data_IF_865919932218
#
_entry.id   IF_865919932218
#
_cell.length_a   1.000
_cell.length_b   1.000
_cell.length_c   1.000
_cell.angle_alpha   90.00
_cell.angle_beta   90.00
_cell.angle_gamma   90.00
#
_symmetry.space_group_name_H-M   'P 1'
#
loop_
_entity.id
_entity.type
_entity.pdbx_description
1 polymer ?
#
# COMPACT_ATOMS: atom_id res chain seq x y z
N UNK A 1 -61.02 -10.69 -56.65
CA UNK A 1 -60.49 -12.63 -56.53
C UNK A 1 -59.41 -12.22 -54.93
N UNK A 2 -59.63 -13.16 -54.12
CA UNK A 2 -59.24 -12.98 -52.55
C UNK A 2 -57.80 -13.27 -52.69
N UNK A 3 -57.11 -12.98 -51.74
CA UNK A 3 -55.98 -13.63 -51.26
C UNK A 3 -55.50 -12.39 -49.73
N UNK A 4 -55.90 -12.01 -48.56
CA UNK A 4 -55.55 -13.03 -47.53
C UNK A 4 -53.83 -13.29 -47.22
N UNK A 5 -53.90 -12.92 -45.96
CA UNK A 5 -52.32 -13.92 -45.02
C UNK A 5 -51.18 -12.83 -45.50
N UNK A 6 -50.51 -12.48 -44.15
CA UNK A 6 -50.14 -12.46 -42.96
C UNK A 6 -49.43 -11.55 -42.07
N UNK A 7 -50.06 -11.10 -41.39
CA UNK A 7 -49.32 -9.78 -40.77
C UNK A 7 -48.21 -10.62 -39.12
N UNK A 8 -46.70 -10.44 -39.82
CA UNK A 8 -46.12 -10.83 -38.64
C UNK A 8 -45.55 -9.95 -37.53
N UNK A 9 -46.49 -10.21 -36.28
CA UNK A 9 -46.31 -9.72 -35.17
C UNK A 9 -44.86 -9.76 -34.01
N UNK A 10 -43.97 -9.34 -34.78
CA UNK A 10 -42.74 -9.75 -33.71
C UNK A 10 -42.83 -9.22 -32.78
N UNK A 11 -42.67 -9.84 -31.56
CA UNK A 11 -43.09 -9.61 -29.91
C UNK A 11 -40.87 -9.12 -29.87
N UNK A 12 -40.71 -7.83 -29.81
CA UNK A 12 -40.07 -7.57 -29.13
C UNK A 12 -39.40 -8.00 -27.16
N UNK A 13 -38.87 -9.09 -27.42
CA UNK A 13 -39.16 -9.68 -25.64
C UNK A 13 -37.84 -8.62 -25.39
N UNK A 14 -37.69 -7.78 -24.04
CA UNK A 14 -36.45 -7.75 -24.19
C UNK A 14 -36.36 -8.60 -23.20
N UNK A 15 -34.94 -8.69 -23.29
CA UNK A 15 -33.94 -9.58 -22.42
C UNK A 15 -33.31 -8.87 -21.94
N UNK A 16 -34.26 -8.52 -20.75
CA UNK A 16 -32.68 -8.27 -19.12
C UNK A 16 -31.82 -9.43 -18.94
N UNK A 17 -30.78 -9.06 -19.74
CA UNK A 17 -29.67 -9.30 -19.25
C UNK A 17 -29.37 -8.77 -17.36
N UNK A 18 -29.45 -10.09 -17.13
CA UNK A 18 -29.01 -9.87 -15.37
C UNK A 18 -27.92 -9.47 -15.67
N UNK A 19 -27.66 -7.91 -14.97
CA UNK A 19 -26.53 -7.02 -14.97
C UNK A 19 -25.72 -8.22 -13.61
N UNK A 20 -24.85 -8.52 -14.26
CA UNK A 20 -23.90 -9.53 -13.39
C UNK A 20 -23.47 -8.47 -11.99
N UNK A 21 -24.31 -8.36 -11.11
CA UNK A 21 -24.01 -7.65 -9.59
C UNK A 21 -22.62 -7.98 -9.65
N UNK A 22 -21.53 -7.83 -10.22
CA UNK A 22 -19.77 -8.20 -9.90
C UNK A 22 -19.98 -7.67 -8.35
N UNK A 23 -19.61 -8.42 -7.81
CA UNK A 23 -19.75 -8.52 -6.34
C UNK A 23 -18.28 -7.53 -5.81
N UNK A 24 -18.67 -6.16 -5.62
CA UNK A 24 -17.86 -5.35 -5.54
C UNK A 24 -16.69 -6.24 -4.59
N UNK A 25 -15.34 -6.09 -4.65
CA UNK A 25 -14.61 -6.49 -3.68
C UNK A 25 -15.01 -5.44 -2.23
N UNK A 26 -14.60 -5.92 -1.36
CA UNK A 26 -14.62 -5.75 0.13
C UNK A 26 -13.76 -4.49 0.38
N UNK A 27 -13.73 -3.31 0.14
CA UNK A 27 -12.97 -2.37 0.15
C UNK A 27 -12.54 -2.09 1.90
N UNK A 28 -11.55 -2.38 2.01
CA UNK A 28 -11.15 -1.47 3.36
C UNK A 28 -12.14 0.03 3.91
N UNK A 29 -12.61 -0.07 4.91
CA UNK A 29 -12.66 1.27 5.23
C UNK A 29 -11.60 1.94 5.42
N UNK A 30 -11.63 4.05 5.38
CA UNK A 30 -10.34 4.44 5.25
C UNK A 30 -8.97 4.28 3.97
N UNK A 31 -9.82 3.03 3.24
CA UNK A 31 -8.08 2.61 1.94
C UNK A 31 -8.61 4.63 0.91
N UNK A 32 -7.29 4.51 0.28
CA UNK A 32 -6.97 5.47 -0.50
C UNK A 32 -6.84 5.22 -1.59
N UNK A 33 -8.05 5.90 -2.65
CA UNK A 33 -8.10 5.80 -3.89
C UNK A 33 -7.73 6.40 -5.17
N UNK A 34 -6.84 5.68 -5.79
CA UNK A 34 -5.82 6.22 -7.17
C UNK A 34 -6.58 5.94 -8.25
N UNK A 35 -6.25 6.70 -9.54
CA UNK A 35 -6.69 6.47 -10.58
C UNK A 35 -5.40 5.70 -11.45
N UNK A 36 -5.70 5.33 -12.75
CA UNK A 36 -4.77 4.53 -12.98
C UNK A 36 -3.24 5.24 -13.70
N UNK A 37 -3.16 6.45 -13.71
CA UNK A 37 -2.23 7.67 -13.30
C UNK A 37 -1.62 7.56 -11.63
N UNK A 38 -2.29 6.78 -11.02
CA UNK A 38 -1.40 6.98 -9.56
C UNK A 38 -1.99 8.47 -8.71
N UNK A 39 -3.20 9.10 -9.55
CA UNK A 39 -3.59 10.19 -8.55
C UNK A 39 -4.69 10.12 -8.29
N UNK A 40 -4.74 10.75 -6.82
CA UNK A 40 -5.54 10.72 -5.84
C UNK A 40 -7.43 11.18 -5.99
N UNK A 41 -7.97 10.34 -5.97
CA UNK A 41 -9.61 10.34 -6.59
C UNK A 41 -10.66 9.89 -5.17
N UNK A 42 -11.48 10.63 -5.20
CA UNK A 42 -12.41 10.76 -4.14
C UNK A 42 -13.35 8.75 -3.65
N UNK A 43 -13.62 8.31 -4.73
CA UNK A 43 -13.96 7.73 -4.56
C UNK A 43 -14.00 6.32 -5.53
N UNK A 44 -14.22 5.01 -4.81
CA UNK A 44 -13.76 3.65 -5.50
C UNK A 44 -14.76 3.37 -7.13
N UNK A 45 -15.20 4.31 -7.20
CA UNK A 45 -15.80 3.90 -8.66
C UNK A 45 -14.70 4.96 -9.73
N UNK A 46 -14.27 6.04 -9.80
CA UNK A 46 -12.90 6.93 -10.04
C UNK A 46 -12.13 5.95 -9.88
N UNK A 47 -11.41 5.09 -9.07
CA UNK A 47 -10.47 4.59 -9.08
C UNK A 47 -10.04 3.02 -9.61
N UNK A 48 -8.87 2.95 -9.98
CA UNK A 48 -8.19 2.26 -10.61
C UNK A 48 -7.48 1.04 -9.61
N UNK A 49 -7.25 2.00 -8.47
CA UNK A 49 -6.02 1.05 -7.63
C UNK A 49 -6.71 1.85 -5.83
N UNK A 50 -6.61 1.22 -4.83
CA UNK A 50 -7.04 1.63 -3.70
C UNK A 50 -5.51 1.28 -2.67
N UNK A 51 -5.07 1.82 -1.66
CA UNK A 51 -3.86 1.72 -0.79
C UNK A 51 -4.83 1.55 0.73
N UNK A 52 -3.96 0.82 1.29
CA UNK A 52 -4.72 0.45 2.94
C UNK A 52 -3.43 0.61 3.78
N UNK A 53 -2.90 1.41 4.64
CA UNK A 53 -1.74 1.71 5.76
C UNK A 53 -1.95 0.72 6.40
N UNK A 54 -0.86 0.50 6.82
CA UNK A 54 -0.68 -0.40 8.05
C UNK A 54 0.66 -0.13 8.72
N UNK A 55 1.05 -1.18 9.86
CA UNK A 55 2.86 -1.25 10.28
C UNK A 55 2.93 -2.63 10.06
N UNK A 56 4.46 -2.92 9.97
CA UNK A 56 4.78 -4.39 10.12
C UNK A 56 4.93 -4.72 11.59
N UNK A 57 5.58 -6.06 11.82
CA UNK A 57 5.64 -6.41 13.23
C UNK A 57 6.17 -5.29 13.61
N UNK A 58 7.57 -4.40 13.33
CA UNK A 58 8.25 -3.68 13.95
C UNK A 58 7.78 -2.48 13.98
N UNK A 59 6.83 -2.46 13.90
CA UNK A 59 6.04 -1.02 14.37
C UNK A 59 6.55 -0.22 12.76
N UNK A 60 7.09 -0.11 11.80
CA UNK A 60 7.24 0.53 10.69
C UNK A 60 6.35 0.83 9.84
N UNK A 61 5.85 1.75 9.59
CA UNK A 61 4.85 2.48 8.41
C UNK A 61 4.79 1.71 7.20
N UNK A 62 4.28 1.51 6.64
CA UNK A 62 3.86 0.25 5.88
C UNK A 62 2.70 0.30 4.79
N UNK A 63 1.99 -0.07 3.61
CA UNK A 63 1.11 0.38 2.90
C UNK A 63 1.05 -0.58 1.88
N UNK A 64 -0.27 -1.47 1.89
CA UNK A 64 -0.49 -2.32 0.40
C UNK A 64 -1.43 -1.41 -0.37
N UNK A 65 -0.80 -1.55 -1.61
CA UNK A 65 -1.52 -1.41 -3.09
C UNK A 65 -2.31 -2.27 -3.81
N UNK A 66 -3.65 -2.13 -3.72
CA UNK A 66 -4.73 -3.28 -4.25
C UNK A 66 -5.04 -2.30 -5.97
N UNK A 67 -4.94 -3.23 -6.92
CA UNK A 67 -6.00 -3.11 -7.70
C UNK A 67 -7.72 -2.93 -7.55
N UNK A 68 -8.76 -2.27 -7.95
CA UNK A 68 -9.53 -1.81 -7.42
C UNK A 68 -10.78 -2.93 -7.60
N UNK A 69 -9.83 -3.98 -8.29
CA UNK A 69 -10.49 -5.30 -8.23
C UNK A 69 -10.35 -6.17 -6.69
N UNK A 70 -9.49 -5.64 -5.90
CA UNK A 70 -9.42 -6.43 -4.80
C UNK A 70 -7.85 -7.21 -4.73
N UNK A 71 -7.27 -7.42 -6.19
CA UNK A 71 -5.75 -7.93 -6.22
C UNK A 71 -4.77 -7.44 -5.66
N UNK A 72 -3.92 -7.79 -4.73
CA UNK A 72 -2.88 -7.60 -4.41
C UNK A 72 -1.57 -6.85 -5.49
N UNK A 73 -1.33 -5.83 -5.63
CA UNK A 73 -0.51 -5.02 -6.48
C UNK A 73 0.85 -4.98 -5.94
N UNK A 74 0.94 -4.59 -4.74
CA UNK A 74 2.43 -3.73 -4.10
C UNK A 74 1.69 -3.95 -2.51
N UNK A 75 3.20 -4.29 -1.82
CA UNK A 75 3.77 -3.50 -0.12
C UNK A 75 5.02 -2.83 -0.63
N UNK A 76 4.39 -1.77 0.38
CA UNK A 76 5.77 -1.17 0.85
C UNK A 76 6.17 -0.22 2.23
N UNK A 77 7.17 0.14 2.26
CA UNK A 77 7.20 0.56 3.61
C UNK A 77 7.84 2.43 3.09
N UNK A 78 7.38 3.19 3.84
CA UNK A 78 7.38 4.12 3.52
C UNK A 78 7.68 5.66 4.75
N UNK A 79 8.05 6.49 4.53
CA UNK A 79 8.64 7.51 5.40
C UNK A 79 6.84 8.20 5.60
N UNK A 80 7.05 9.15 4.34
CA UNK A 80 5.86 9.96 3.86
C UNK A 80 5.07 9.34 2.38
N UNK A 81 3.69 10.05 2.61
CA UNK A 81 2.36 9.34 1.66
C UNK A 81 1.96 10.34 1.20
N UNK A 82 1.90 10.29 -0.39
CA UNK A 82 0.94 11.61 -1.28
C UNK A 82 -0.30 10.86 -1.90
N UNK A 83 -1.79 11.10 -0.71
CA UNK A 83 -2.81 11.10 -1.28
C UNK A 83 -3.26 11.47 -2.74
N UNK A 84 -2.46 12.48 -2.95
CA UNK A 84 -2.84 13.32 -4.09
C UNK A 84 -1.92 12.93 -5.75
N UNK A 85 -1.25 12.34 -5.11
CA UNK A 85 0.15 11.89 -6.28
C UNK A 85 1.25 11.28 -5.68
N UNK A 86 0.91 9.53 -6.41
CA UNK A 86 1.60 9.15 -5.27
C UNK A 86 3.65 8.78 -5.74
N UNK A 87 3.51 9.47 -6.89
CA UNK A 87 5.15 10.57 -7.00
C UNK A 87 5.71 11.09 -6.14
N UNK A 88 4.55 11.87 -5.48
CA UNK A 88 5.42 12.20 -3.56
C UNK A 88 5.32 11.48 -2.65
N UNK A 89 5.24 9.96 -2.81
CA UNK A 89 5.35 9.06 -1.73
C UNK A 89 6.95 9.02 -1.50
N UNK A 90 7.05 8.99 -0.63
CA UNK A 90 8.92 8.96 -0.11
C UNK A 90 8.55 7.50 0.64
N UNK A 91 9.38 6.56 0.03
CA UNK A 91 9.45 5.35 0.01
C UNK A 91 10.88 5.27 1.12
N UNK A 92 11.26 3.94 1.91
CA UNK A 92 11.79 3.79 2.56
C UNK A 92 11.85 1.97 3.47
N UNK A 93 12.89 1.22 3.08
CA UNK A 93 12.87 0.09 3.41
C UNK A 93 12.42 -0.91 1.99
N UNK A 94 11.78 -1.76 2.57
CA UNK A 94 11.20 -2.87 1.22
C UNK A 94 10.54 -2.59 0.54
N UNK A 95 10.30 -2.67 -1.32
CA UNK A 95 9.02 -2.66 -1.63
C UNK A 95 9.16 -3.81 -2.36
N UNK A 96 8.19 -4.83 -2.27
CA UNK A 96 7.52 -5.85 -3.19
C UNK A 96 6.25 -5.58 -4.34
N UNK A 97 6.40 -5.96 -5.38
CA UNK A 97 5.68 -5.98 -6.50
C UNK A 97 4.75 -7.39 -6.86
N UNK A 98 3.79 -7.73 -7.27
CA UNK A 98 3.30 -9.21 -7.21
C UNK A 98 2.59 -9.00 -8.67
N UNK A 99 2.68 -10.12 -9.66
CA UNK A 99 2.14 -10.75 -10.85
C UNK A 99 1.03 -10.95 -10.89
N UNK A 100 0.03 -10.80 -11.59
CA UNK A 100 -1.44 -10.94 -11.45
C UNK A 100 -1.52 -12.74 -11.19
N UNK A 101 -0.78 -13.48 -10.96
CA UNK A 101 -0.41 -14.63 -10.69
C UNK A 101 -0.24 -14.76 -8.36
N UNK A 102 -0.25 -13.38 -8.14
CA UNK A 102 0.02 -13.36 -6.95
C UNK A 102 1.82 -13.58 -6.49
N UNK A 103 2.67 -14.14 -7.32
CA UNK A 103 3.94 -14.39 -7.01
C UNK A 103 4.48 -12.79 -6.96
N UNK A 104 5.57 -12.38 -6.17
CA UNK A 104 6.50 -11.79 -6.43
C UNK A 104 6.82 -11.70 -8.00
N UNK A 105 6.82 -10.40 -8.35
CA UNK A 105 7.60 -9.66 -9.34
C UNK A 105 8.75 -9.17 -9.32
N UNK A 106 8.68 -8.29 -8.35
CA UNK A 106 10.12 -7.32 -8.03
C UNK A 106 10.20 -7.37 -6.40
N UNK A 107 11.61 -7.22 -6.51
CA UNK A 107 11.77 -6.43 -4.98
C UNK A 107 13.19 -5.49 -5.00
N UNK A 108 12.77 -4.46 -4.18
CA UNK A 108 13.56 -3.01 -4.56
C UNK A 108 14.01 -2.55 -2.81
N UNK A 109 15.13 -2.30 -2.48
CA UNK A 109 15.47 -2.02 -1.51
C UNK A 109 15.31 0.18 -1.69
N UNK A 110 14.78 0.58 -0.71
CA UNK A 110 14.66 1.85 -0.69
C UNK A 110 15.32 2.54 0.43
N UNK A 111 16.09 3.84 0.38
CA UNK A 111 16.49 4.47 1.75
C UNK A 111 16.36 6.01 1.11
N UNK A 112 15.67 6.59 2.01
CA UNK A 112 15.13 8.33 2.11
C UNK A 112 14.59 8.42 0.52
N UNK A 113 13.74 7.44 -0.29
CA UNK A 113 13.30 7.97 -1.32
C UNK A 113 13.71 7.44 -2.67
N UNK A 114 14.80 6.98 -2.08
CA UNK A 114 15.96 6.20 -3.41
C UNK A 114 16.03 4.77 -3.35
N UNK A 115 16.67 4.19 -4.54
CA UNK A 115 16.73 2.66 -4.69
C UNK A 115 17.99 2.84 -3.62
N UNK A 116 17.95 1.76 -2.57
CA UNK A 116 19.31 1.84 -2.35
C UNK A 116 19.59 0.51 -1.70
N UNK A 117 20.98 -0.77 -2.23
CA UNK A 117 20.88 -1.77 -2.49
C UNK A 117 20.38 -2.59 -3.35
N UNK A 118 20.26 -4.22 -3.06
CA UNK A 118 19.92 -5.03 -3.56
C UNK A 118 18.38 -5.10 -4.13
N UNK A 119 18.23 -5.09 -5.51
CA UNK A 119 16.96 -5.53 -6.20
C UNK A 119 16.92 -7.15 -7.15
N UNK A 120 15.75 -7.47 -7.25
CA UNK A 120 15.25 -8.27 -7.78
C UNK A 120 13.96 -8.94 -8.59
N UNK A 121 13.88 -8.83 -10.20
CA UNK A 121 12.91 -9.08 -10.93
C UNK A 121 12.48 -10.44 -11.18
N UNK A 122 11.90 -11.37 -11.13
CA UNK A 122 11.08 -12.00 -11.23
C UNK A 122 10.59 -12.76 -12.55
N UNK A 123 10.45 -13.51 -13.48
CA UNK A 123 9.14 -13.95 -14.58
C UNK A 123 8.57 -14.39 -13.59
N UNK A 124 7.29 -14.39 -14.13
CA UNK A 124 5.33 -15.01 -13.80
C UNK A 124 5.80 -16.56 -13.50
N UNK A 125 6.73 -17.63 -14.07
CA UNK A 125 7.15 -18.87 -13.75
C UNK A 125 7.59 -18.86 -11.84
N UNK A 126 7.88 -17.40 -11.35
CA UNK A 126 8.88 -17.36 -10.11
C UNK A 126 10.47 -17.71 -10.81
N UNK A 127 10.97 -17.88 -11.47
CA UNK A 127 12.44 -17.78 -11.66
C UNK A 127 12.78 -16.21 -11.78
N UNK A 128 14.05 -16.38 -11.47
CA UNK A 128 14.49 -15.29 -11.21
C UNK A 128 15.17 -14.24 -12.83
N UNK A 129 14.63 -13.25 -13.15
CA UNK A 129 15.25 -12.22 -14.30
C UNK A 129 16.36 -11.74 -13.77
N UNK A 130 16.25 -10.63 -13.04
CA UNK A 130 17.36 -9.97 -12.63
C UNK A 130 17.70 -9.83 -11.49
N UNK A 131 18.97 -9.62 -10.76
CA UNK A 131 19.42 -9.36 -9.78
C UNK A 131 20.55 -7.74 -10.24
N UNK A 132 20.09 -6.57 -9.57
CA UNK A 132 20.72 -5.39 -9.95
C UNK A 132 20.71 -4.71 -8.43
N UNK A 133 22.41 -4.14 -8.49
CA UNK A 133 22.91 -3.36 -7.23
C UNK A 133 22.70 -1.47 -7.56
N UNK A 134 21.80 -1.19 -6.44
CA UNK A 134 21.66 0.11 -6.44
C UNK A 134 22.34 1.03 -5.46
N UNK A 135 22.98 2.11 -5.60
CA UNK A 135 23.27 3.08 -4.26
C UNK A 135 22.68 4.44 -5.09
N UNK A 136 22.29 5.08 -3.81
CA UNK A 136 21.61 6.24 -3.92
C UNK A 136 20.81 6.65 -5.42
N UNK A 137 19.87 5.83 -5.45
CA UNK A 137 18.92 6.01 -6.58
C UNK A 137 19.68 5.58 -8.40
N UNK A 138 20.87 5.25 -8.25
CA UNK A 138 21.53 4.52 -9.77
C UNK A 138 22.06 3.19 -9.21
N UNK A 139 22.10 2.45 -10.41
CA UNK A 139 23.14 1.17 -10.78
C UNK A 139 24.78 1.31 -10.48
N UNK A 140 24.71 0.92 -9.61
CA UNK A 140 26.03 0.92 -8.71
C UNK A 140 26.22 -0.25 -8.21
N UNK A 141 27.81 -1.22 -8.54
CA UNK A 141 27.62 -2.62 -8.34
C UNK A 141 27.88 -3.54 -9.73
N UNK A 142 27.89 -4.75 -9.44
CA UNK A 142 27.43 -5.88 -10.05
C UNK A 142 25.88 -6.33 -10.54
N UNK A 143 25.39 -6.66 -11.73
CA UNK A 143 24.01 -6.84 -12.22
C UNK A 143 23.81 -8.23 -13.09
N UNK A 144 23.01 -9.09 -12.94
CA UNK A 144 22.87 -10.07 -13.21
C UNK A 144 21.87 -10.87 -14.01
N UNK A 145 21.38 -10.64 -15.32
CA UNK A 145 20.29 -11.22 -16.23
C UNK A 145 20.23 -12.50 -16.71
N UNK A 146 19.25 -13.07 -16.36
CA UNK A 146 18.59 -14.31 -16.47
C UNK A 146 17.25 -14.49 -17.31
N UNK A 147 17.86 -15.74 -18.06
CA UNK A 147 16.18 -16.38 -18.65
C UNK A 147 15.37 -17.20 -18.16
N UNK A 148 14.61 -17.11 -18.48
CA UNK A 148 13.20 -17.75 -18.00
C UNK A 148 13.82 -19.38 -17.69
N UNK A 149 14.71 -19.60 -18.26
CA UNK A 149 14.96 -21.35 -18.07
C UNK A 149 16.18 -21.28 -16.61
N UNK A 150 16.26 -20.09 -15.68
CA UNK A 150 17.23 -19.90 -14.94
C UNK A 150 18.94 -19.94 -15.85
N UNK A 151 19.15 -19.77 -16.46
CA UNK A 151 20.70 -19.45 -17.10
C UNK A 151 20.69 -17.92 -17.31
N UNK A 152 22.29 -17.96 -16.72
CA UNK A 152 22.79 -16.53 -16.69
C UNK A 152 23.17 -16.73 -17.95
N UNK A 153 22.52 -15.48 -18.33
CA UNK A 153 22.43 -14.46 -19.88
C UNK A 153 23.93 -13.80 -19.97
N UNK A 154 23.75 -12.67 -19.14
CA UNK A 154 24.51 -11.47 -19.17
C UNK A 154 25.23 -11.09 -17.62
N UNK A 155 26.49 -10.67 -17.20
CA UNK A 155 26.95 -10.08 -16.37
C UNK A 155 27.65 -8.33 -16.51
N UNK A 156 26.90 -7.71 -15.86
CA UNK A 156 26.82 -6.32 -16.21
C UNK A 156 27.86 -5.73 -14.86
N UNK A 157 28.79 -4.96 -15.37
CA UNK A 157 29.06 -4.09 -13.73
C UNK A 157 28.67 -2.41 -14.05
N UNK A 158 28.37 -1.73 -13.39
CA UNK A 158 27.49 -0.61 -13.47
C UNK A 158 28.42 0.27 -12.00
N UNK A 159 28.73 1.51 -12.39
CA UNK A 159 29.62 2.60 -11.58
C UNK A 159 28.91 3.84 -11.92
N UNK A 160 28.02 4.23 -11.09
CA UNK A 160 27.17 5.34 -10.39
C UNK A 160 26.54 5.37 -12.17
N UNK A 161 25.91 4.80 -12.32
CA UNK A 161 24.71 4.98 -13.28
C UNK A 161 25.27 4.43 -14.28
N UNK A 162 26.84 4.58 -15.12
CA UNK A 162 27.40 3.93 -16.10
C UNK A 162 27.95 2.65 -16.12
N UNK A 163 27.20 1.99 -17.18
CA UNK A 163 27.89 0.47 -17.75
C UNK A 163 29.42 0.62 -17.72
N UNK A 164 30.04 -0.18 -16.76
CA UNK A 164 31.65 -0.41 -17.14
C UNK A 164 31.73 -1.34 -18.45
N UNK A 165 31.17 -2.67 -17.98
CA UNK A 165 31.45 -3.81 -18.48
C UNK A 165 29.95 -4.92 -18.41
N UNK A 166 30.38 -5.45 -19.60
CA UNK A 166 29.17 -6.35 -19.65
C UNK A 166 29.96 -7.74 -20.73
N UNK A 167 29.41 -8.74 -20.13
CA UNK A 167 29.87 -10.19 -20.42
C UNK A 167 28.84 -11.01 -20.29
N UNK A 168 28.74 -11.88 -21.88
CA UNK A 168 27.64 -13.12 -22.03
C UNK A 168 28.32 -13.86 -20.69
N UNK A 169 26.69 -14.58 -19.93
CA UNK A 169 26.95 -15.45 -18.61
C UNK A 169 28.19 -14.82 -17.69
N UNK A 170 29.19 -15.74 -17.04
CA UNK A 170 29.46 -15.17 -15.51
C UNK A 170 29.30 -16.08 -14.80
N UNK A 171 29.90 -15.72 -13.47
CA UNK A 171 29.24 -16.04 -12.37
C UNK A 171 28.68 -15.25 -11.34
N UNK A 172 27.44 -15.69 -11.13
CA UNK A 172 26.93 -14.68 -9.93
C UNK A 172 27.45 -14.87 -8.13
N UNK A 173 28.10 -13.74 -8.35
CA UNK A 173 28.73 -14.13 -6.76
C UNK A 173 27.83 -13.48 -5.23
N UNK A 174 26.50 -13.65 -6.21
CA UNK A 174 25.22 -13.90 -5.11
C UNK A 174 25.10 -14.85 -4.66
N UNK A 175 25.17 -16.13 -5.08
CA UNK A 175 24.75 -17.36 -4.74
C UNK A 175 25.91 -18.19 -4.28
N UNK A 176 25.85 -18.17 -2.98
CA UNK A 176 26.89 -18.93 -2.07
C UNK A 176 27.24 -20.50 -2.68
N UNK A 177 28.41 -20.97 -2.04
CA UNK A 177 29.04 -22.18 -3.18
C UNK A 177 28.45 -23.08 -2.78
N UNK A 178 28.59 -23.07 -0.96
CA UNK A 178 28.01 -24.89 -0.28
C UNK A 178 26.75 -24.93 -0.53
N UNK A 179 25.29 -23.69 -0.62
CA UNK A 179 23.83 -24.01 -0.71
C UNK A 179 23.45 -24.01 -2.24
N UNK A 180 24.65 -23.61 -3.03
CA UNK A 180 24.19 -23.06 -4.36
C UNK A 180 22.88 -22.11 -4.29
N UNK A 181 22.35 -21.40 -3.38
CA UNK A 181 21.76 -20.01 -3.16
C UNK A 181 21.81 -18.87 -2.54
N UNK A 182 20.70 -18.37 -3.12
CA UNK A 182 21.10 -16.81 -2.69
C UNK A 182 20.10 -16.54 -1.40
N UNK A 183 20.38 -16.53 -0.50
CA UNK A 183 19.57 -16.44 0.91
C UNK A 183 18.93 -15.11 0.22
N UNK A 184 19.38 -13.71 0.19
CA UNK A 184 18.25 -12.91 -0.05
C UNK A 184 17.50 -12.72 -0.91
N UNK A 185 17.50 -13.94 -2.14
CA UNK A 185 16.45 -13.83 -3.18
C UNK A 185 15.36 -14.97 -2.27
N UNK A 186 16.23 -15.79 -1.97
CA UNK A 186 15.03 -17.08 -1.55
C UNK A 186 14.81 -16.61 -0.27
N UNK A 187 14.69 -15.57 0.51
CA UNK A 187 13.56 -15.10 1.45
C UNK A 187 12.21 -14.69 0.82
N UNK A 188 12.59 -14.00 0.10
CA UNK A 188 11.15 -13.34 -1.35
C UNK A 188 10.70 -14.61 -1.97
N UNK A 189 11.20 -15.66 -2.31
CA UNK A 189 10.96 -16.90 -2.66
C UNK A 189 9.96 -17.66 -1.72
N UNK A 190 10.27 -18.46 -0.30
CA UNK A 190 9.83 -18.90 0.30
C UNK A 190 8.56 -18.38 1.15
N UNK A 191 8.09 -16.65 1.10
CA UNK A 191 7.19 -16.01 1.89
C UNK A 191 6.02 -16.51 0.29
N UNK A 192 5.74 -16.88 -1.02
CA UNK A 192 4.93 -17.03 -1.87
C UNK A 192 3.61 -17.56 -1.19
N UNK A 193 3.89 -18.71 -0.39
CA UNK A 193 2.54 -19.71 0.40
C UNK A 193 1.71 -18.72 0.63
N UNK A 194 2.40 -17.96 1.68
CA UNK A 194 1.66 -16.93 2.55
C UNK A 194 1.24 -15.99 2.31
N UNK A 195 1.81 -15.13 1.06
CA UNK A 195 1.22 -14.11 0.40
C UNK A 195 0.31 -14.59 -1.08
N UNK A 196 0.25 -15.72 -1.27
CA UNK A 196 -0.80 -16.54 -2.12
C UNK A 196 -1.91 -16.92 -1.31
N UNK A 197 -1.89 -17.01 -0.05
CA UNK A 197 -2.89 -17.84 0.88
C UNK A 197 -3.64 -16.34 1.43
N UNK A 198 -3.02 -15.37 1.48
CA UNK A 198 -3.70 -14.04 1.89
C UNK A 198 -4.38 -13.27 0.44
N UNK A 199 -3.75 -13.48 -0.65
CA UNK A 199 -4.44 -13.44 -1.94
C UNK A 199 -5.83 -14.48 -2.04
N UNK A 200 -5.51 -15.22 -1.70
CA UNK A 200 -6.55 -16.05 -2.18
C UNK A 200 -7.83 -16.78 -0.78
N UNK A 201 -7.35 -15.98 0.11
CA UNK A 201 -8.53 -15.58 0.61
C UNK A 201 -9.60 -14.24 0.76
N UNK A 202 -8.78 -13.67 0.14
CA UNK A 202 -9.76 -12.08 -0.57
C UNK A 202 -10.36 -12.75 -1.48
N UNK A 203 -9.68 -13.21 -3.06
CA UNK A 203 -10.43 -13.96 -3.96
C UNK A 203 -11.75 -14.84 -4.05
N UNK A 204 -11.56 -16.32 -2.71
CA UNK A 204 -12.19 -17.14 -2.59
C UNK A 204 -13.07 -16.80 -1.56
N UNK A 205 -13.49 -15.25 -0.63
CA UNK A 205 -14.45 -14.34 -0.28
C UNK A 205 -15.20 -13.88 -1.32
N UNK A 206 -14.88 -13.82 -2.46
CA UNK A 206 -15.13 -13.56 -3.33
C UNK A 206 -15.74 -13.87 -4.83
N UNK A 207 -15.54 -15.42 -4.92
CA UNK A 207 -16.45 -16.37 -5.85
C UNK A 207 -15.74 -16.21 -7.02
N UNK A 208 -13.84 -15.75 -6.96
CA UNK A 208 -13.25 -15.45 -8.41
C UNK A 208 -12.62 -16.94 -8.54
N UNK A 209 -12.71 -17.76 -9.44
CA UNK A 209 -11.96 -18.71 -10.03
C UNK A 209 -10.55 -18.41 -10.42
N UNK A 210 -9.29 -18.55 -9.99
CA UNK A 210 -8.20 -18.67 -10.43
C UNK A 210 -7.90 -19.72 -11.03
N UNK A 211 -7.88 -20.46 -12.63
CA UNK A 211 -7.63 -21.21 -13.29
C UNK A 211 -5.72 -21.31 -13.16
N UNK A 212 -5.64 -22.49 -12.46
CA UNK A 212 -3.74 -22.72 -12.36
C UNK A 212 -3.64 -23.07 -14.28
N UNK A 213 -2.90 -22.06 -14.77
CA UNK A 213 -2.20 -22.85 -15.73
C UNK A 213 -0.71 -24.07 -15.54
N UNK A 214 -1.49 -25.14 -15.55
CA UNK A 214 -1.13 -26.38 -15.42
C UNK A 214 0.35 -26.61 -17.10
N UNK A 215 1.58 -26.07 -16.81
CA UNK A 215 2.52 -26.07 -18.20
C UNK A 215 2.94 -27.91 -18.25
N UNK A 216 2.51 -27.93 -19.73
CA UNK A 216 3.01 -29.74 -19.68
C UNK A 216 4.25 -29.07 -20.14
N UNK A 217 5.55 -29.89 -20.13
CA UNK A 217 6.26 -30.67 -20.65
C UNK A 217 6.24 -30.68 -21.90
N UNK A 218 7.34 -30.27 -23.13
CA UNK A 218 7.42 -31.19 -24.47
C UNK A 218 8.72 -30.33 -25.09
N UNK A 219 10.06 -30.61 -25.41
CA UNK A 219 10.86 -30.85 -26.50
C UNK A 219 10.16 -31.08 -27.44
N UNK A 220 10.86 -30.48 -28.76
CA UNK A 220 11.94 -30.08 -29.18
C UNK A 220 11.61 -29.08 -30.46
N UNK A 221 12.24 -27.98 -31.20
CA UNK A 221 11.73 -27.19 -32.02
C UNK A 221 12.20 -28.04 -33.70
N UNK A 222 11.75 -27.36 -34.59
CA UNK A 222 11.77 -26.64 -35.76
C UNK A 222 11.23 -25.80 -36.64
N UNK A 223 11.90 -24.69 -37.50
CA UNK A 223 11.15 -23.57 -37.88
C UNK A 223 10.36 -24.23 -39.69
N UNK A 224 9.40 -23.42 -39.74
CA UNK A 224 9.42 -22.71 -40.90
C UNK A 224 7.89 -23.54 -42.09
N UNK A 225 7.11 -22.72 -42.50
CA UNK A 225 5.99 -22.67 -43.41
C UNK A 225 4.74 -23.96 -43.70
N UNK A 226 4.29 -22.73 -44.04
CA UNK A 226 2.86 -23.00 -45.21
C UNK A 226 2.27 -24.57 -45.69
N UNK A 227 0.97 -25.02 -46.08
CA UNK A 227 0.24 -25.33 -46.46
C UNK A 227 -0.27 -26.77 -46.26
N UNK A 228 -1.61 -27.17 -46.37
CA UNK A 228 -2.13 -28.17 -47.72
C UNK A 228 -2.71 -29.50 -46.99
N UNK A 229 -3.87 -30.08 -46.60
CA UNK A 229 -4.37 -30.84 -47.34
C UNK A 229 -4.51 -32.56 -46.42
N UNK A 230 -5.56 -33.28 -45.80
CA UNK A 230 -5.92 -34.40 -46.19
C UNK A 230 -5.16 -35.36 -45.31
N UNK A 231 -5.20 -36.38 -44.82
CA UNK A 231 -6.81 -37.40 -44.59
C UNK A 231 -6.57 -38.41 -43.60
N UNK A 232 -7.44 -38.70 -43.05
CA UNK A 232 -8.10 -40.12 -41.96
C UNK A 232 -6.96 -41.57 -41.70
N UNK A 233 -6.86 -41.61 -41.00
CA UNK A 233 -7.37 -43.31 -40.26
C UNK A 233 -7.17 -43.73 -39.19
N UNK A 234 -8.05 -43.83 -38.22
CA UNK A 234 -8.87 -44.80 -37.43
C UNK A 234 -8.21 -46.23 -36.71
N UNK A 235 -8.48 -46.66 -36.23
CA UNK A 235 -8.84 -47.87 -35.26
C UNK A 235 -7.34 -48.25 -33.89
N UNK A 236 -7.87 -49.13 -33.13
CA UNK A 236 -8.91 -49.91 -32.37
C UNK A 236 -8.22 -49.98 -31.44
N UNK A 237 -8.98 -50.35 -30.14
CA UNK A 237 -9.72 -51.21 -28.88
C UNK A 237 -8.01 -51.95 -28.11
N UNK A 238 -8.31 -51.81 -26.82
CA UNK A 238 -9.43 -52.37 -26.11
C UNK A 238 -9.06 -52.81 -24.52
N UNK A 239 -10.59 -52.08 -23.71
CA UNK A 239 -10.87 -53.16 -22.37
C UNK A 239 -10.13 -54.15 -21.35
N UNK A 240 -10.65 -53.87 -20.34
CA UNK A 240 -11.15 -54.49 -18.81
C UNK A 240 -11.18 -56.11 -19.09
N UNK A 241 -10.92 -56.80 -17.75
CA UNK A 241 -11.51 -56.24 -16.25
C UNK A 241 -10.99 -56.78 -15.58
N UNK A 242 -11.29 -56.75 -14.06
CA UNK A 242 -12.48 -56.67 -13.10
C UNK A 242 -12.85 -57.72 -12.20
N UNK A 243 -12.41 -57.95 -11.14
CA UNK A 243 -13.70 -58.44 -10.02
C UNK A 243 -12.75 -58.52 -8.52
N UNK A 244 -13.76 -57.74 -7.76
CA UNK A 244 -14.86 -57.95 -6.52
C UNK A 244 -14.13 -58.91 -5.22
N UNK A 245 -14.58 -57.93 -4.02
CA UNK A 245 -15.63 -57.79 -3.23
C UNK A 245 -15.84 -58.87 -1.94
N UNK A 246 -15.98 -58.49 -0.98
CA UNK A 246 -16.16 -58.95 0.23
C UNK A 246 -16.36 -57.88 1.27
N UNK A 247 -17.83 -57.80 2.46
CA UNK A 247 -18.26 -57.28 3.45
C UNK A 247 -17.55 -58.09 4.52
N UNK A 248 -16.90 -57.48 5.93
CA UNK A 248 -17.43 -57.72 7.09
C UNK A 248 -18.04 -56.59 8.32
N UNK A 249 -18.81 -56.28 8.46
CA UNK A 249 -19.31 -55.15 10.04
C UNK A 249 -18.63 -54.31 10.87
N UNK A 250 -19.30 -53.53 11.71
CA UNK A 250 -19.30 -52.45 12.74
C UNK A 250 -18.89 -52.51 13.71
N UNK A 251 -17.70 -51.69 13.89
CA UNK A 251 -17.73 -50.80 15.25
C UNK A 251 -17.46 -49.72 15.68
N UNK A 252 -18.45 -49.00 16.48
CA UNK A 252 -17.95 -46.97 16.00
C UNK A 252 -17.04 -46.92 17.04
N UNK A 253 -16.06 -46.00 16.96
CA UNK A 253 -14.96 -45.53 17.50
C UNK A 253 -13.99 -44.10 17.05
N UNK A 254 -14.89 -43.24 16.90
CA UNK A 254 -13.81 -41.45 16.22
C UNK A 254 -13.07 -41.49 17.38
N UNK A 255 -11.99 -41.73 17.69
CA UNK A 255 -10.48 -41.17 18.43
C UNK A 255 -10.02 -40.25 17.39
N UNK A 256 -10.54 -38.81 17.70
CA UNK A 256 -9.79 -37.74 16.81
C UNK A 256 -8.39 -37.91 17.02
N UNK A 257 -8.14 -38.77 16.50
CA UNK A 257 -6.32 -38.04 16.45
C UNK A 257 -6.33 -37.05 15.77
N UNK A 258 -5.50 -36.13 16.81
CA UNK A 258 -5.40 -35.00 16.66
C UNK A 258 -3.91 -34.86 15.78
N UNK A 259 -3.70 -34.51 14.71
CA UNK A 259 -2.39 -34.37 13.35
C UNK A 259 -1.86 -33.06 14.34
N UNK A 260 -0.80 -33.02 14.93
CA UNK A 260 0.26 -32.31 15.34
C UNK A 260 0.02 -31.08 13.77
N UNK A 261 0.09 -29.59 14.10
CA UNK A 261 0.04 -29.10 13.25
C UNK A 261 1.72 -28.77 12.65
N UNK A 262 1.50 -28.24 11.13
CA UNK A 262 2.93 -27.95 10.72
C UNK A 262 3.35 -26.62 11.62
N UNK A 263 4.55 -26.55 11.05
CA UNK A 263 5.13 -25.24 11.40
C UNK A 263 4.43 -23.97 10.69
N UNK A 264 4.20 -24.47 9.27
CA UNK A 264 3.26 -23.25 8.61
C UNK A 264 2.28 -23.21 8.82
N UNK A 265 1.49 -24.57 9.81
CA UNK A 265 0.08 -24.52 9.93
C UNK A 265 -0.27 -23.17 11.62
N UNK A 266 0.89 -23.45 12.08
CA UNK A 266 0.64 -22.75 13.70
C UNK A 266 0.84 -21.39 13.09
N UNK A 267 2.30 -20.78 12.18
CA UNK A 267 2.15 -19.23 11.59
C UNK A 267 0.93 -19.05 10.77
N UNK A 268 0.52 -19.71 10.38
CA UNK A 268 -0.86 -19.39 9.97
C UNK A 268 -1.99 -18.81 10.53
N UNK A 269 -2.17 -19.65 11.97
CA UNK A 269 -3.02 -19.71 12.82
C UNK A 269 -2.65 -18.22 13.81
N UNK A 270 -1.19 -17.57 13.70
CA UNK A 270 -0.69 -16.99 14.41
C UNK A 270 -0.85 -15.54 13.93
N UNK A 271 -1.44 -15.44 12.77
CA UNK A 271 -2.04 -13.94 12.23
C UNK A 271 -3.31 -13.47 12.25
N UNK A 272 -3.98 -13.02 13.92
CA UNK A 272 -4.36 -12.07 14.25
C UNK A 272 -5.25 -10.96 13.34
N UNK A 273 -5.66 -10.85 12.75
CA UNK A 273 -6.56 -9.45 12.49
C UNK A 273 -6.97 -9.38 13.68
N UNK A 274 -7.31 -7.92 13.86
CA UNK A 274 -8.19 -7.46 15.56
C UNK A 274 -9.48 -7.97 14.79
N UNK A 275 -9.93 -8.39 15.15
CA UNK A 275 -11.93 -8.52 15.67
C UNK A 275 -12.01 -7.32 15.36
N UNK A 276 -13.32 -6.91 14.65
CA UNK A 276 -13.67 -5.45 14.76
C UNK A 276 -14.56 -5.43 15.51
N UNK A 277 -14.47 -4.22 16.55
CA UNK A 277 -15.40 -4.17 17.69
C UNK A 277 -16.33 -4.36 17.96
N UNK A 278 -17.23 -5.24 18.80
CA UNK A 278 -18.33 -5.52 19.12
C UNK A 278 -19.21 -4.26 19.60
N UNK A 279 -20.19 -4.07 19.02
CA UNK A 279 -20.85 -2.56 18.97
C UNK A 279 -21.02 -2.02 20.64
N UNK A 280 -20.71 -1.28 21.52
CA UNK A 280 -21.10 -1.16 22.39
C UNK A 280 -21.36 0.28 22.60
N UNK A 281 -22.10 1.52 22.19
CA UNK A 281 -22.31 3.00 22.31
C UNK A 281 -22.60 3.61 23.76
N UNK A 282 -21.28 4.36 23.45
CA UNK A 282 -20.97 5.06 24.44
C UNK A 282 -21.36 6.75 24.05
N UNK A 283 -21.96 7.59 24.91
CA UNK A 283 -22.09 9.05 23.89
C UNK A 283 -20.77 9.69 23.90
N UNK A 284 -20.22 10.68 23.06
CA UNK A 284 -19.47 11.14 22.70
C UNK A 284 -19.71 12.46 23.35
N UNK A 285 -18.60 12.64 24.65
CA UNK A 285 -18.49 13.74 25.43
C UNK A 285 -17.51 14.86 24.54
N UNK A 286 -18.07 16.35 24.80
CA UNK A 286 -17.67 17.36 23.85
C UNK A 286 -16.26 18.05 25.44
N UNK A 287 -15.33 17.50 24.94
CA UNK A 287 -14.53 18.19 26.13
C UNK A 287 -13.74 19.31 26.53
N UNK A 288 -13.94 19.73 27.26
CA UNK A 288 -13.17 21.16 27.81
C UNK A 288 -11.72 21.52 28.31
N UNK A 289 -11.30 21.81 27.37
CA UNK A 289 -9.73 22.15 27.93
C UNK A 289 -9.34 22.63 29.34
N UNK A 290 -9.17 21.15 30.23
CA UNK A 290 -8.25 21.45 31.41
C UNK A 290 -7.05 21.57 31.13
N UNK A 291 -6.52 22.94 31.41
CA UNK A 291 -4.74 23.53 31.68
C UNK A 291 -4.65 22.62 32.66
N UNK A 292 -3.80 21.39 31.73
CA UNK A 292 -2.65 20.61 32.57
C UNK A 292 -1.31 21.72 32.90
N UNK A 293 -1.11 21.35 34.61
CA UNK A 293 -0.39 22.57 34.42
C UNK A 293 1.02 22.45 34.39
N UNK A 294 2.08 23.35 33.13
CA UNK A 294 3.32 22.94 33.26
C UNK A 294 3.73 23.16 31.45
N UNK A 295 2.47 22.85 30.30
CA UNK A 295 2.45 22.67 28.95
C UNK A 295 2.70 24.07 28.48
N UNK A 296 3.52 24.17 27.77
CA UNK A 296 3.85 25.54 26.99
C UNK A 296 2.40 26.06 26.22
N UNK A 297 1.67 26.80 26.08
CA UNK A 297 0.46 27.45 25.33
C UNK A 297 0.61 27.23 23.63
N UNK A 298 2.05 27.66 23.46
CA UNK A 298 2.31 27.67 22.08
C UNK A 298 2.56 26.08 21.28
N UNK A 299 2.41 24.81 22.46
CA UNK A 299 2.42 23.89 21.80
C UNK A 299 1.23 23.39 20.85
N UNK A 300 1.54 22.94 19.70
CA UNK A 300 0.32 22.74 18.88
C UNK A 300 -0.79 21.43 19.63
N UNK A 301 -2.04 22.18 19.64
CA UNK A 301 -3.20 21.81 19.83
C UNK A 301 -4.15 20.15 19.28
N UNK A 302 -4.27 19.02 19.63
CA UNK A 302 -4.52 18.39 18.47
C UNK A 302 -6.12 19.09 18.40
N UNK A 303 -7.23 18.81 19.19
CA UNK A 303 -8.57 19.56 18.92
C UNK A 303 -8.39 20.40 18.40
N UNK A 304 -7.70 21.99 18.45
CA UNK A 304 -7.98 22.84 17.79
C UNK A 304 -7.56 22.58 16.19
N UNK A 305 -6.87 21.93 15.81
CA UNK A 305 -6.26 21.35 14.63
C UNK A 305 -7.35 20.65 14.09
N UNK A 306 -7.75 19.47 14.81
CA UNK A 306 -8.60 18.89 14.48
C UNK A 306 -10.33 19.50 13.56
N UNK A 307 -10.42 20.17 14.31
CA UNK A 307 -12.18 20.42 13.70
C UNK A 307 -11.37 21.45 12.88
N UNK A 308 -10.66 22.06 12.42
CA UNK A 308 -10.34 22.15 11.02
C UNK A 308 -10.11 21.71 10.17
N UNK A 309 -10.17 20.47 9.85
CA UNK A 309 -10.12 18.95 9.06
C UNK A 309 -11.80 18.25 9.21
N UNK A 310 -12.06 18.21 10.50
CA UNK A 310 -13.54 17.43 11.08
C UNK A 310 -14.47 17.95 10.48
N UNK A 311 -14.52 18.80 10.77
CA UNK A 311 -16.06 19.56 10.19
C UNK A 311 -15.88 20.31 9.42
N UNK A 312 -17.18 20.00 7.92
CA UNK A 312 -16.82 21.23 6.92
C UNK A 312 -16.93 22.68 6.80
N UNK A 313 -17.71 22.96 7.81
CA UNK A 313 -17.96 24.33 7.79
C UNK A 313 -16.80 25.30 8.15
N UNK A 314 -15.42 24.65 9.04
CA UNK A 314 -14.19 25.35 9.54
C UNK A 314 -13.39 24.82 8.69
N UNK A 315 -13.29 24.16 7.64
CA UNK A 315 -12.26 24.05 7.06
C UNK A 315 -12.03 25.01 5.78
N UNK A 316 -12.87 26.24 5.42
CA UNK A 316 -12.85 27.16 4.53
C UNK A 316 -12.41 28.16 5.64
N UNK A 317 -10.58 28.14 5.35
CA UNK A 317 -10.19 29.26 6.09
C UNK A 317 -9.78 30.95 5.00
N UNK A 318 -9.66 31.99 5.50
CA UNK A 318 -8.71 32.96 5.28
C UNK A 318 -7.61 32.69 5.52
N UNK A 319 -6.76 33.39 4.79
CA UNK A 319 -5.57 33.76 5.00
C UNK A 319 -5.29 34.34 6.60
N UNK A 320 -6.39 35.34 6.85
CA UNK A 320 -6.00 36.44 8.31
C UNK A 320 -6.35 35.13 9.29
N UNK A 321 -7.44 34.68 9.34
CA UNK A 321 -7.89 33.68 10.16
C UNK A 321 -6.81 32.40 10.22
N UNK A 322 -5.56 31.87 9.16
CA UNK A 322 -4.59 31.07 9.47
C UNK A 322 -3.54 31.57 9.80
N UNK A 323 -3.19 33.09 9.72
CA UNK A 323 -2.41 33.85 10.29
C UNK A 323 -2.40 34.19 11.72
N UNK A 324 -3.49 34.30 12.21
CA UNK A 324 -4.23 34.77 13.50
C UNK A 324 -4.57 33.11 14.73
N UNK A 325 -4.02 31.77 13.85
CA UNK A 325 -3.63 30.55 14.50
C UNK A 325 -2.45 30.60 14.16
N UNK A 326 -1.39 30.88 13.30
CA UNK A 326 -0.44 30.99 13.28
C UNK A 326 0.82 31.75 14.90
N UNK A 327 -0.07 32.48 14.80
CA UNK A 327 0.29 33.41 16.16
C UNK A 327 0.28 32.68 17.92
N UNK A 328 -1.02 32.37 17.60
CA UNK A 328 -0.74 31.10 18.77
C UNK A 328 0.25 30.41 19.35
N UNK A 329 0.70 29.80 18.02
CA UNK A 329 1.37 28.92 18.17
C UNK A 329 3.22 29.51 18.00
N UNK A 330 3.33 31.20 18.02
CA UNK A 330 4.65 31.74 17.85
C UNK A 330 5.02 31.45 16.65
N UNK A 331 4.31 31.62 15.73
CA UNK A 331 4.82 31.62 14.30
C UNK A 331 4.67 32.51 13.35
N UNK A 332 5.17 33.71 13.43
CA UNK A 332 4.68 35.12 12.79
C UNK A 332 5.08 35.35 11.59
N UNK A 333 6.10 34.43 10.73
CA UNK A 333 6.41 34.21 9.35
C UNK A 333 5.44 33.48 8.78
N UNK A 334 5.48 34.11 7.85
CA UNK A 334 4.60 33.22 6.53
C UNK A 334 4.89 33.20 4.93
N UNK A 335 4.36 31.84 4.46
CA UNK A 335 5.60 31.78 3.01
C UNK A 335 4.05 30.95 2.27
N UNK A 336 3.38 31.18 1.35
CA UNK A 336 2.61 31.07 0.04
C UNK A 336 3.48 29.59 -1.22
N UNK A 337 3.12 28.43 -0.52
CA UNK A 337 3.39 27.82 -2.20
C UNK A 337 2.57 27.28 -3.06
N UNK A 338 2.50 27.68 -4.50
CA UNK A 338 1.77 27.28 -5.24
C UNK A 338 1.84 25.90 -5.47
N UNK A 339 0.70 24.95 -5.65
CA UNK A 339 0.57 23.61 -6.15
C UNK A 339 0.39 23.65 -7.40
N UNK A 340 -0.16 22.63 -7.83
CA UNK A 340 -0.89 22.38 -9.33
C UNK A 340 -2.56 23.17 -9.03
N UNK A 341 -2.49 23.69 -10.19
CA UNK A 341 -3.85 24.39 -10.66
C UNK A 341 -4.29 25.48 -9.71
N UNK A 342 -5.65 25.37 -8.74
CA UNK A 342 -5.96 25.96 -7.41
C UNK A 342 -5.34 25.64 -6.21
N UNK A 343 -4.65 24.32 -5.92
CA UNK A 343 -4.22 23.90 -4.70
C UNK A 343 -2.75 25.08 -4.58
N UNK A 344 -2.88 25.32 -2.96
CA UNK A 344 -1.81 25.74 -2.30
C UNK A 344 -1.26 25.57 -0.95
N UNK A 345 -0.06 25.54 -0.89
CA UNK A 345 0.09 25.06 0.97
C UNK A 345 0.43 26.51 1.06
N UNK A 346 0.05 27.22 2.53
CA UNK A 346 -0.12 28.16 3.64
C UNK A 346 0.77 27.91 4.91
N UNK A 347 2.16 28.13 4.88
CA UNK A 347 3.12 27.78 5.81
C UNK A 347 3.27 28.78 6.73
N UNK A 348 3.53 28.75 7.88
CA UNK A 348 3.77 29.68 9.04
C UNK A 348 4.71 28.90 9.83
N UNK A 349 6.03 29.65 10.71
CA UNK A 349 7.25 29.25 10.64
C UNK A 349 7.90 30.01 12.02
N UNK A 350 8.70 29.25 12.40
CA UNK A 350 10.26 29.95 12.80
C UNK A 350 11.28 29.52 13.25
N UNK A 351 12.35 29.85 12.56
CA UNK A 351 13.62 29.26 12.37
C UNK A 351 13.49 28.12 11.23
N UNK A 352 12.35 28.50 10.66
CA UNK A 352 12.91 27.36 9.12
C UNK A 352 12.81 28.31 8.06
N UNK A 353 12.84 27.62 7.01
CA UNK A 353 12.20 28.64 5.36
C UNK A 353 11.69 27.33 4.64
N UNK A 354 10.73 27.23 3.81
CA UNK A 354 10.56 26.35 2.27
C UNK A 354 11.58 27.10 1.04
N UNK A 355 12.48 26.29 0.93
CA UNK A 355 13.06 26.50 -0.35
C UNK A 355 12.53 26.22 -1.79
N UNK A 356 12.06 27.14 -1.93
CA UNK A 356 11.03 26.56 -3.55
C UNK A 356 11.46 25.99 -4.43
N UNK A 357 13.13 26.36 -4.82
CA UNK A 357 13.76 26.03 -5.96
C UNK A 357 14.57 24.56 -5.77
N UNK A 358 14.73 24.16 -4.87
CA UNK A 358 15.08 22.64 -3.97
C UNK A 358 14.30 21.73 -3.74
N UNK A 359 13.14 22.37 -3.24
CA UNK A 359 11.74 21.70 -2.73
C UNK A 359 11.61 21.09 -1.14
N UNK A 360 12.66 21.78 -0.60
CA UNK A 360 12.68 21.52 0.64
C UNK A 360 12.68 22.53 2.14
N UNK A 361 12.67 22.12 3.14
CA UNK A 361 12.26 22.57 4.46
C UNK A 361 13.93 23.06 4.88
N UNK A 362 14.10 24.57 4.87
CA UNK A 362 15.66 24.48 5.80
C UNK A 362 15.69 25.12 7.40
N UNK A 363 16.14 24.12 8.15
CA UNK A 363 16.45 25.23 9.71
C UNK A 363 17.48 26.25 9.27
N UNK A 364 16.89 27.40 9.73
CA UNK A 364 17.59 28.89 9.82
C UNK A 364 18.03 29.46 11.10
N UNK A 365 17.63 28.38 11.98
CA UNK A 365 17.81 28.94 13.51
C UNK A 365 17.59 27.74 14.51
N UNK A 366 17.58 28.58 16.15
CA UNK A 366 17.50 27.16 16.86
C UNK A 366 15.93 27.22 17.55
N UNK A 367 15.18 26.05 17.85
CA UNK A 367 14.15 25.17 17.89
C UNK A 367 12.94 25.39 16.85
N UNK A 368 13.40 24.97 15.64
CA UNK A 368 12.68 25.25 14.27
C UNK A 368 11.06 24.61 14.51
N UNK A 369 10.38 25.33 14.11
CA UNK A 369 8.89 24.81 13.88
C UNK A 369 8.24 25.51 12.44
N UNK A 370 7.13 24.46 12.43
CA UNK A 370 6.57 25.21 11.53
C UNK A 370 4.85 24.57 10.90
N UNK A 371 4.43 24.85 10.71
CA UNK A 371 2.60 24.75 10.51
C UNK A 371 2.33 25.06 8.62
N UNK A 372 1.84 23.85 8.43
CA UNK A 372 1.29 24.45 6.71
C UNK A 372 0.05 23.47 6.76
N UNK A 373 -0.79 24.43 6.23
CA UNK A 373 -1.99 24.38 5.40
C UNK A 373 -1.88 23.83 4.56
N UNK A 374 -2.74 22.89 3.97
CA UNK A 374 -2.65 22.32 2.47
C UNK A 374 -3.98 22.18 1.69
N UNK A 375 -3.91 23.00 0.68
CA UNK A 375 -5.90 22.69 -0.18
C UNK A 375 -5.86 23.26 -1.22
N UNK A 376 -6.88 23.68 -1.38
CA UNK A 376 -7.78 24.03 -2.45
C UNK A 376 -8.13 25.81 -2.54
N UNK A 377 -7.53 26.42 -2.97
CA UNK A 377 -7.85 27.84 -3.28
C UNK A 377 -8.94 28.62 -3.54
N UNK A 378 -9.90 28.88 -3.65
CA UNK A 378 -11.42 29.28 -4.07
C UNK A 378 -12.02 30.72 -3.33
N UNK A 379 -11.93 31.56 -4.21
CA UNK A 379 -12.48 32.71 -3.44
C UNK A 379 -12.16 33.70 -2.17
N UNK A 380 -10.72 33.65 -2.37
CA UNK A 380 -9.86 34.10 -1.49
C UNK A 380 -9.22 33.07 -0.04
N UNK A 381 -10.21 31.94 -0.24
CA UNK A 381 -10.16 30.98 1.24
C UNK A 381 -9.59 29.82 0.80
N UNK A 382 -9.03 29.16 1.77
CA UNK A 382 -8.69 27.73 1.76
C UNK A 382 -9.17 26.54 1.77
N UNK A 383 -9.58 25.66 1.61
CA UNK A 383 -10.10 24.82 1.59
C UNK A 383 -9.21 23.59 2.07
N UNK A 384 -8.91 23.50 3.70
CA UNK A 384 -7.86 22.52 4.21
C UNK A 384 -7.89 21.23 4.02
N UNK A 385 -7.68 20.38 3.02
CA UNK A 385 -7.26 19.15 2.79
C UNK A 385 -6.07 18.23 4.02
N UNK A 386 -5.14 18.98 4.40
CA UNK A 386 -4.16 18.25 5.21
C UNK A 386 -3.42 19.75 6.00
N UNK A 387 -2.86 18.91 6.91
CA UNK A 387 -2.00 20.19 7.83
C UNK A 387 -0.84 18.87 8.57
N UNK A 388 0.45 19.75 8.00
CA UNK A 388 1.67 19.35 8.05
C UNK A 388 1.96 20.65 9.64
N UNK A 389 3.16 19.52 10.57
CA UNK A 389 3.53 20.16 11.73
C UNK A 389 4.97 19.72 11.62
N UNK A 390 6.00 20.59 11.64
CA UNK A 390 7.15 20.09 12.17
C UNK A 390 7.58 20.82 13.43
N UNK A 391 8.16 19.56 14.49
CA UNK A 391 8.91 20.65 15.46
C UNK A 391 9.94 19.85 15.57
N UNK A 392 11.08 20.50 16.55
CA UNK A 392 12.16 19.73 17.19
C UNK A 392 12.09 19.38 18.60
N UNK A 393 11.01 19.60 18.97
CA UNK A 393 10.79 19.44 20.57
C UNK A 393 9.55 17.54 20.31
N UNK A 394 10.68 16.84 21.07
CA UNK A 394 9.83 15.06 21.11
C UNK A 394 8.29 15.81 22.45
N UNK A 395 8.70 16.38 23.58
CA UNK A 395 7.52 16.72 23.91
C UNK A 395 6.53 17.22 23.56
N UNK A 396 6.73 18.16 22.38
CA UNK A 396 5.45 18.72 22.30
C UNK A 396 4.75 17.49 20.96
N UNK A 397 5.38 16.82 20.37
CA UNK A 397 5.28 15.53 19.41
C UNK A 397 4.04 14.94 20.74
N UNK A 398 4.43 14.06 21.93
CA UNK A 398 4.30 13.23 22.49
C UNK A 398 2.97 13.78 22.89
N UNK A 399 2.99 15.12 23.49
CA UNK A 399 1.92 15.62 23.76
C UNK A 399 0.80 16.22 23.03
N UNK A 400 1.30 16.08 21.64
CA UNK A 400 0.13 15.97 20.63
C UNK A 400 -0.23 14.74 20.61
N UNK A 401 0.09 13.50 20.52
CA UNK A 401 -0.13 12.94 20.15
C UNK A 401 -0.51 11.83 21.90
N UNK A 402 -1.12 12.35 22.70
CA UNK A 402 -1.53 11.90 23.61
C UNK A 402 -2.91 12.72 23.52
N UNK A 403 -3.38 13.62 23.09
CA UNK A 403 -4.18 14.66 23.32
C UNK A 403 -5.40 13.74 22.00
N UNK A 404 -4.58 13.56 20.96
CA UNK A 404 -5.16 12.46 19.82
C UNK A 404 -5.72 11.43 20.77
N UNK A 405 -4.77 10.21 21.51
CA UNK A 405 -5.32 9.43 21.75
C UNK A 405 -6.35 9.32 22.78
N UNK A 406 -6.67 10.63 23.91
CA UNK A 406 -7.52 10.87 24.47
C UNK A 406 -8.67 11.20 23.40
N UNK A 407 -8.57 11.48 23.00
CA UNK A 407 -9.42 12.03 22.09
C UNK A 407 -10.23 10.56 21.21
N UNK A 408 -9.68 9.43 21.67
CA UNK A 408 -10.34 8.12 21.23
C UNK A 408 -9.72 7.14 19.93
N UNK A 409 -8.38 7.70 19.50
CA UNK A 409 -7.40 7.85 18.63
C UNK A 409 -6.87 5.91 19.15
N UNK A 410 -6.32 5.46 18.45
CA UNK A 410 -5.13 4.03 18.66
C UNK A 410 -4.22 4.23 17.52
N UNK A 411 -2.94 3.73 17.94
CA UNK A 411 -1.85 3.07 16.93
C UNK A 411 -2.61 2.55 16.37
N UNK A 412 -2.06 2.70 15.28
CA UNK A 412 -2.47 1.43 14.12
C UNK A 412 -1.64 0.08 14.53
N UNK A 413 -2.47 -0.68 13.65
CA UNK A 413 -1.73 -2.05 14.18
C UNK A 413 -1.61 -2.81 15.56
N UNK A 414 -2.04 -1.71 16.67
CA UNK A 414 -1.70 -1.63 18.27
C UNK A 414 -0.61 -1.59 18.96
N UNK A 415 -0.44 -1.42 20.00
CA UNK A 415 1.08 -0.88 20.58
C UNK A 415 0.78 0.74 21.10
N UNK A 416 2.06 0.71 21.65
CA UNK A 416 2.25 1.96 22.67
C UNK A 416 3.24 3.15 21.95
N UNK A 417 2.47 4.44 21.76
CA UNK A 417 3.20 5.39 20.76
C UNK A 417 4.42 5.52 21.26
N UNK A 418 4.37 5.74 22.40
CA UNK A 418 6.10 6.35 23.27
C UNK A 418 7.20 4.83 22.84
N UNK A 419 7.00 4.12 22.26
CA UNK A 419 7.93 3.03 22.01
C UNK A 419 8.48 2.94 20.64
N UNK A 420 7.87 4.33 19.75
CA UNK A 420 7.88 4.16 18.68
C UNK A 420 8.83 5.07 17.76
N UNK A 421 9.50 5.56 18.59
CA UNK A 421 11.24 6.40 18.12
C UNK A 421 10.24 7.75 17.22
N UNK A 422 9.26 8.22 17.55
CA UNK A 422 8.08 9.25 17.01
C UNK A 422 7.93 8.90 15.26
N UNK A 423 7.79 7.29 15.03
CA UNK A 423 7.40 6.63 13.57
C UNK A 423 6.14 5.88 14.34
N UNK A 424 4.93 6.19 13.89
CA UNK A 424 3.85 5.89 13.97
C UNK A 424 2.45 6.36 12.98
N UNK A 425 1.50 5.64 12.89
CA UNK A 425 0.05 6.30 12.90
C UNK A 425 -0.79 5.89 13.80
N UNK A 426 -1.52 7.21 13.88
CA UNK A 426 -3.16 6.95 14.52
C UNK A 426 -4.49 7.23 13.57
N UNK A 427 -5.35 6.38 14.33
CA UNK A 427 -6.63 6.14 13.80
C UNK A 427 -7.70 6.27 14.21
N UNK A 428 -8.95 7.28 14.02
CA UNK A 428 -9.66 6.77 14.88
C UNK A 428 -10.82 5.42 15.24
N UNK A 429 -11.14 4.58 16.34
CA UNK A 429 -11.48 3.92 16.31
C UNK A 429 -12.82 3.51 16.06
N UNK A 430 -13.71 4.59 15.91
CA UNK A 430 -15.08 4.80 15.44
C UNK A 430 -15.38 5.27 14.09
N UNK A 431 -15.49 4.31 13.12
CA UNK A 431 -16.20 4.74 11.63
C UNK A 431 -17.79 5.01 11.63
N UNK A 432 -18.72 5.35 12.49
CA UNK A 432 -19.49 5.83 11.81
C UNK A 432 -19.32 7.68 11.91
N UNK A 433 -19.43 8.11 10.53
CA UNK A 433 -19.36 9.43 10.55
C UNK A 433 -20.54 9.83 10.88
N UNK A 434 -20.56 10.94 11.67
CA UNK A 434 -21.71 11.46 11.59
C UNK A 434 -21.96 12.32 10.25
N UNK A 435 -23.23 12.65 10.01
CA UNK A 435 -23.26 13.25 8.77
C UNK A 435 -22.33 14.71 8.96
N UNK A 436 -21.69 14.98 7.94
CA UNK A 436 -20.96 16.10 7.68
C UNK A 436 -19.62 16.16 8.73
N UNK A 437 -18.97 14.82 9.33
CA UNK A 437 -17.77 15.22 9.82
C UNK A 437 -16.82 13.88 9.41
N UNK A 438 -15.48 14.27 8.89
CA UNK A 438 -14.67 13.49 8.58
C UNK A 438 -13.52 13.06 9.19
N UNK A 439 -13.09 11.86 8.77
CA UNK A 439 -12.20 10.67 9.29
C UNK A 439 -11.34 11.27 9.29
N UNK A 440 -10.09 11.32 10.19
CA UNK A 440 -8.43 12.54 9.82
C UNK A 440 -7.81 10.37 10.50
N UNK A 441 -7.09 10.77 9.39
CA UNK A 441 -5.54 10.19 9.75
C UNK A 441 -4.38 11.16 10.62
N UNK A 442 -3.74 10.35 11.75
CA UNK A 442 -2.15 11.09 12.29
C UNK A 442 -1.35 10.70 11.92
N UNK A 443 -0.41 10.87 11.16
CA UNK A 443 0.93 10.05 10.64
C UNK A 443 1.73 10.63 11.52
N UNK A 444 2.69 10.17 11.83
CA UNK A 444 4.19 10.65 13.00
C UNK A 444 5.33 10.33 11.96
N UNK A 445 6.40 10.59 11.82
CA UNK A 445 7.79 10.64 11.33
C UNK A 445 8.75 11.47 11.78
N UNK A 446 9.70 10.51 12.07
CA UNK A 446 10.86 11.01 13.20
C UNK A 446 12.45 10.12 12.12
N UNK A 447 13.00 11.10 11.28
CA UNK A 447 14.36 10.07 10.44
C UNK A 447 15.64 11.63 10.87
N UNK A 448 16.34 10.95 11.08
CA UNK A 448 17.77 12.06 11.05
C UNK A 448 17.87 12.36 9.43
N UNK A 449 17.58 11.77 8.57
CA UNK A 449 17.92 12.25 7.32
C UNK A 449 16.71 13.01 6.32
N UNK A 450 15.75 13.14 7.40
CA UNK A 450 14.27 14.11 6.43
C UNK A 450 13.96 15.19 7.44
N UNK A 451 13.41 15.83 6.88
CA UNK A 451 12.68 16.79 7.45
C UNK A 451 14.01 18.14 8.46
N UNK A 452 14.61 17.96 7.79
CA UNK A 452 15.63 18.54 9.06
C UNK A 452 16.04 18.20 10.23
N UNK A 453 15.85 16.47 10.70
CA UNK A 453 15.67 16.23 11.71
C UNK A 453 14.48 16.26 12.59
N UNK A 454 13.56 16.65 11.96
CA UNK A 454 12.51 17.11 13.24
C UNK A 454 11.12 16.44 12.89
N UNK A 455 10.82 16.05 14.11
CA UNK A 455 9.14 15.33 14.38
C UNK A 455 8.45 15.84 13.39
N UNK A 456 7.47 15.32 12.08
CA UNK A 456 6.57 15.38 11.00
C UNK A 456 5.48 14.96 11.59
N UNK A 457 4.31 15.80 11.87
CA UNK A 457 3.02 15.27 12.07
C UNK A 457 2.05 15.36 10.69
N UNK A 458 1.74 14.84 10.46
CA UNK A 458 0.49 14.80 9.21
C UNK A 458 -1.11 14.68 9.29
N UNK A 459 -1.36 15.60 9.33
CA UNK A 459 -2.79 15.22 9.37
C UNK A 459 -3.73 14.86 8.42
N UNK A 460 -4.39 14.00 8.02
CA UNK A 460 -5.38 13.75 6.51
C UNK A 460 -6.26 13.81 6.92
N UNK A 461 -7.13 14.15 5.69
CA UNK A 461 -8.44 13.91 5.67
C UNK A 461 -8.77 12.25 5.23
N UNK A 462 -9.70 11.65 5.30
CA UNK A 462 -9.73 10.09 4.26
C UNK A 462 -10.74 10.38 3.25
#
# INVERSE_FOLDING_TARGET
MIRLYFILLACFVPTLVPAQRMSRAYIPHGAIFYNSRWQGVASADKASYYRVLAVDDSGRKMFYDYFITGQLQAEKHYISLSRQNDRNTVLDGVCRTFHKSGRVESVMQYRNGKADGRALSFFPSGNIGMKLSYRNGVLDGPCYTYNENGHLEYTTLWRNGTKVSETRGGKDHYIDKTTNEDAFCERYRHDEALIMAQSKTVSKRQGIHVSEVKGKKGNTGKTMACNADREDVQMVSGRLPAHAAVMSDRKNTHVRSSKAMTKEERLAADVRYPDGPAGGSAPVKVFGVSAVSGIPPYFFSFPDLYSLLNVDGERMRSTAELAALGRRFRLDVSQTIDGYGTQKEIIFHHNMTYDVQNGRDRVTGSNPRQIGFFGSSAGGRLSIDRINLFTGSEDEMLFFARQAVEAGYKVLGGGEYRASDGNFILEHGNVLAVYGERDVIVTFTHQPGLYAGLYHIQMDVR
#
